data_IF_684885709231
#
_entry.id   IF_684885709231
#
_cell.length_a   1.000
_cell.length_b   1.000
_cell.length_c   1.000
_cell.angle_alpha   90.00
_cell.angle_beta   90.00
_cell.angle_gamma   90.00
#
_symmetry.space_group_name_H-M   'P 1'
#
loop_
_entity.id
_entity.type
_entity.pdbx_description
1 polymer ?
#
# COMPACT_ATOMS: atom_id res chain seq x y z
N UNK A 1 -15.99 -20.28 -30.31
CA UNK A 1 -15.93 -19.87 -28.89
C UNK A 1 -17.67 -19.49 -28.51
N UNK A 2 -18.07 -19.66 -27.37
CA UNK A 2 -19.60 -19.27 -27.42
C UNK A 2 -19.48 -17.61 -26.89
N UNK A 3 -20.08 -16.88 -27.24
CA UNK A 3 -20.07 -15.01 -27.24
C UNK A 3 -19.32 -14.90 -25.51
N UNK A 4 -20.23 -15.35 -24.97
CA UNK A 4 -19.54 -15.06 -23.04
C UNK A 4 -18.12 -15.20 -23.23
N UNK A 5 -17.10 -16.08 -23.77
CA UNK A 5 -15.84 -16.33 -23.37
C UNK A 5 -15.10 -15.57 -24.26
N UNK A 6 -15.75 -15.31 -25.75
CA UNK A 6 -14.83 -14.17 -26.22
C UNK A 6 -15.26 -12.61 -25.46
N UNK A 7 -16.47 -12.41 -25.12
CA UNK A 7 -16.50 -10.82 -24.02
C UNK A 7 -15.21 -11.03 -22.68
N UNK A 8 -15.07 -12.40 -21.85
CA UNK A 8 -14.00 -12.23 -20.87
C UNK A 8 -13.15 -12.00 -21.33
N UNK A 9 -12.31 -12.34 -22.64
CA UNK A 9 -11.31 -12.82 -23.55
C UNK A 9 -10.73 -11.23 -24.18
N UNK A 10 -12.02 -10.67 -24.51
CA UNK A 10 -11.51 -8.53 -24.73
C UNK A 10 -11.17 -8.25 -23.67
N UNK A 11 -12.26 -8.46 -22.23
CA UNK A 11 -12.17 -7.86 -21.27
C UNK A 11 -10.44 -8.02 -20.58
N UNK A 12 -10.02 -9.52 -20.56
CA UNK A 12 -8.81 -9.42 -20.46
C UNK A 12 -7.61 -8.78 -21.10
N UNK A 13 -7.84 -8.79 -22.54
CA UNK A 13 -7.07 -8.50 -23.22
C UNK A 13 -6.71 -6.65 -22.78
N UNK A 14 -8.16 -5.74 -22.81
CA UNK A 14 -8.12 -4.84 -22.35
C UNK A 14 -7.30 -4.42 -21.10
N UNK A 15 -7.66 -5.65 -20.15
CA UNK A 15 -7.17 -5.30 -18.34
C UNK A 15 -5.54 -5.53 -18.76
N UNK A 16 -4.81 -6.38 -19.71
CA UNK A 16 -3.61 -6.27 -19.79
C UNK A 16 -3.15 -5.16 -20.67
N UNK A 17 -3.93 -4.93 -21.69
CA UNK A 17 -3.55 -3.21 -22.14
C UNK A 17 -3.13 -2.25 -21.12
N UNK A 18 -4.32 -2.17 -20.01
CA UNK A 18 -4.55 -1.05 -18.97
C UNK A 18 -3.13 -1.31 -18.33
N UNK A 19 -2.95 -2.17 -17.64
CA UNK A 19 -2.05 -2.72 -16.68
C UNK A 19 -0.48 -2.43 -17.37
N UNK A 20 -0.36 -2.91 -18.69
CA UNK A 20 1.29 -2.28 -19.12
C UNK A 20 1.19 -0.64 -19.32
N UNK A 21 0.02 -0.54 -19.88
CA UNK A 21 -0.19 1.63 -19.68
C UNK A 21 0.55 1.98 -18.59
N UNK A 22 -0.03 1.69 -17.71
CA UNK A 22 -0.20 1.97 -15.91
C UNK A 22 0.78 1.59 -15.68
N UNK A 23 2.17 0.31 -16.19
CA UNK A 23 3.29 0.23 -15.34
C UNK A 23 3.97 0.76 -16.49
N UNK A 24 4.05 1.57 -17.68
CA UNK A 24 5.02 2.00 -18.19
C UNK A 24 5.59 3.77 -17.23
N UNK A 25 7.30 3.29 -17.35
CA UNK A 25 7.49 4.51 -16.29
C UNK A 25 7.99 5.99 -16.91
N UNK A 26 7.74 5.83 -18.05
CA UNK A 26 7.74 7.10 -18.74
C UNK A 26 6.47 8.32 -18.47
N UNK A 27 5.45 7.71 -17.71
CA UNK A 27 4.39 8.49 -16.95
C UNK A 27 4.58 8.48 -15.72
N UNK A 28 5.07 9.73 -15.61
CA UNK A 28 5.13 10.70 -14.03
C UNK A 28 3.46 10.16 -13.23
N UNK A 29 3.94 9.34 -11.78
CA UNK A 29 2.76 9.77 -11.12
C UNK A 29 1.91 10.67 -10.92
N UNK A 30 2.04 11.89 -10.82
CA UNK A 30 1.54 13.60 -11.06
C UNK A 30 1.06 13.41 -12.67
N UNK A 31 1.25 13.14 -13.58
CA UNK A 31 0.45 13.27 -14.69
C UNK A 31 -0.99 12.17 -14.96
N UNK A 32 -0.96 10.80 -14.41
CA UNK A 32 -0.94 9.89 -13.61
C UNK A 32 -3.13 11.00 -12.71
N UNK A 33 -2.16 11.35 -11.63
CA UNK A 33 -3.12 12.10 -10.81
C UNK A 33 -3.73 13.40 -11.41
N UNK A 34 -3.15 13.72 -12.14
CA UNK A 34 -4.08 14.81 -13.10
C UNK A 34 -5.08 14.03 -13.52
N UNK A 35 -5.10 13.65 -14.80
CA UNK A 35 -6.05 12.27 -15.17
C UNK A 35 -7.07 11.79 -14.17
N UNK A 36 -6.73 10.76 -13.42
CA UNK A 36 -7.31 10.14 -12.32
C UNK A 36 -8.19 11.43 -11.49
N UNK A 37 -7.73 12.80 -11.07
CA UNK A 37 -8.65 13.83 -10.43
C UNK A 37 -9.60 14.32 -11.45
N UNK A 38 -9.36 14.33 -12.94
CA UNK A 38 -10.40 14.73 -14.03
C UNK A 38 -11.82 14.27 -13.09
N UNK A 39 -12.84 15.46 -13.66
CA UNK A 39 -13.93 15.25 -13.44
C UNK A 39 -14.89 13.77 -13.55
N UNK A 40 -14.42 13.57 -15.10
CA UNK A 40 -14.88 12.23 -15.54
C UNK A 40 -14.39 11.28 -15.03
N UNK A 41 -12.76 11.19 -14.83
CA UNK A 41 -12.46 10.31 -13.73
C UNK A 41 -13.22 9.90 -12.03
N UNK A 42 -13.31 10.70 -11.60
CA UNK A 42 -13.79 10.82 -10.79
C UNK A 42 -15.41 10.15 -10.39
N UNK A 43 -16.39 10.62 -11.44
CA UNK A 43 -17.76 10.03 -11.80
C UNK A 43 -16.92 8.40 -12.23
N UNK A 44 -16.22 7.95 -12.89
CA UNK A 44 -15.80 7.11 -13.44
C UNK A 44 -15.41 5.75 -11.86
N UNK A 45 -15.31 6.37 -11.18
CA UNK A 45 -14.29 5.82 -10.08
C UNK A 45 -15.41 5.75 -8.98
N UNK A 46 -17.00 6.69 -8.89
CA UNK A 46 -17.65 6.33 -7.82
C UNK A 46 -18.18 5.47 -8.24
N UNK A 47 -19.32 5.52 -9.98
CA UNK A 47 -19.54 3.87 -10.77
C UNK A 47 -18.45 2.70 -10.56
N UNK A 48 -17.83 3.23 -10.78
CA UNK A 48 -16.40 1.88 -10.67
C UNK A 48 -16.29 0.96 -9.29
N UNK A 49 -16.67 1.55 -8.52
CA UNK A 49 -16.71 0.85 -6.79
C UNK A 49 -17.86 -0.44 -7.31
N UNK A 50 -18.76 0.13 -7.76
CA UNK A 50 -19.94 -0.63 -7.97
C UNK A 50 -19.97 -1.98 -9.05
N UNK A 51 -19.50 -1.38 -9.99
CA UNK A 51 -19.18 -2.16 -11.18
C UNK A 51 -17.90 -2.88 -11.26
N UNK A 52 -17.03 -2.76 -10.67
CA UNK A 52 -15.62 -3.61 -10.24
C UNK A 52 -16.40 -4.99 -9.28
N UNK A 53 -17.24 -4.28 -8.32
CA UNK A 53 -17.92 -5.96 -7.74
C UNK A 53 -18.76 -6.10 -8.24
N UNK A 54 -19.35 -6.20 -9.61
CA UNK A 54 -20.49 -6.74 -10.27
C UNK A 54 -19.27 -7.79 -10.92
N UNK A 55 -18.44 -6.63 -11.86
CA UNK A 55 -17.62 -7.61 -12.63
C UNK A 55 -16.98 -9.09 -11.75
N UNK A 56 -16.16 -8.65 -10.56
CA UNK A 56 -15.83 -9.40 -9.72
C UNK A 56 -16.93 -10.38 -9.48
N UNK A 57 -18.22 -10.19 -9.34
CA UNK A 57 -18.97 -11.59 -9.02
C UNK A 57 -19.36 -12.12 -10.21
N UNK A 58 -19.28 -11.63 -11.30
CA UNK A 58 -19.49 -12.40 -12.50
C UNK A 58 -18.57 -13.00 -13.18
N UNK A 59 -17.24 -12.80 -12.61
CA UNK A 59 -16.06 -13.37 -13.00
C UNK A 59 -15.82 -14.81 -12.34
N UNK A 60 -16.06 -14.89 -11.23
CA UNK A 60 -15.56 -15.87 -9.91
C UNK A 60 -16.88 -16.59 -10.35
N UNK A 61 -17.73 -16.09 -10.85
CA UNK A 61 -19.28 -17.25 -11.25
C UNK A 61 -19.06 -17.74 -12.65
N UNK A 62 -18.14 -17.39 -13.98
CA UNK A 62 -17.49 -17.64 -15.06
C UNK A 62 -16.71 -18.58 -14.37
N UNK A 63 -15.64 -18.40 -13.23
CA UNK A 63 -14.60 -19.41 -13.08
C UNK A 63 -14.64 -20.34 -12.22
N UNK A 64 -16.29 -20.79 -11.40
CA UNK A 64 -16.63 -21.55 -10.92
C UNK A 64 -17.64 -22.57 -12.22
N UNK A 65 -18.31 -21.70 -13.01
CA UNK A 65 -18.78 -22.63 -14.25
C UNK A 65 -17.85 -23.25 -15.12
N UNK A 66 -16.51 -22.85 -14.99
CA UNK A 66 -15.31 -23.14 -15.91
C UNK A 66 -14.65 -24.30 -15.49
N UNK A 67 -14.76 -24.41 -13.72
CA UNK A 67 -14.22 -25.42 -12.94
C UNK A 67 -14.49 -26.47 -12.86
N UNK A 68 -16.40 -25.94 -12.90
CA UNK A 68 -17.31 -27.57 -12.83
C UNK A 68 -17.25 -27.96 -14.24
N UNK A 69 -17.03 -27.19 -15.09
CA UNK A 69 -17.06 -27.68 -16.54
C UNK A 69 -15.50 -28.74 -16.86
N UNK A 70 -14.79 -28.04 -16.19
CA UNK A 70 -13.51 -28.89 -16.38
C UNK A 70 -13.45 -30.29 -15.27
N UNK A 71 -14.03 -30.40 -14.44
CA UNK A 71 -14.22 -31.07 -13.73
C UNK A 71 -15.36 -32.14 -14.25
N UNK A 72 -16.21 -32.11 -14.81
CA UNK A 72 -17.08 -32.86 -15.66
C UNK A 72 -16.70 -33.47 -16.51
N UNK A 73 -15.79 -32.70 -17.40
CA UNK A 73 -14.95 -33.83 -18.57
C UNK A 73 -13.36 -34.38 -18.34
N UNK A 74 -12.91 -33.93 -16.80
CA UNK A 74 -12.04 -34.54 -16.31
C UNK A 74 -11.83 -36.38 -15.77
N UNK A 75 -13.57 -36.22 -15.42
CA UNK A 75 -13.60 -37.69 -14.80
C UNK A 75 -13.53 -38.89 -16.10
N UNK A 76 -12.98 -39.89 -16.39
CA UNK A 76 -13.27 -40.65 -17.33
C UNK A 76 -13.86 -41.76 -16.92
N UNK A 77 -14.59 -42.12 -15.99
CA UNK A 77 -15.89 -42.81 -15.52
C UNK A 77 -16.97 -43.21 -15.87
N UNK A 78 -17.52 -42.30 -16.60
CA UNK A 78 -18.88 -42.42 -16.84
C UNK A 78 -19.92 -43.17 -18.67
N UNK A 79 -18.91 -43.06 -19.57
CA UNK A 79 -19.60 -43.63 -20.76
C UNK A 79 -18.23 -44.57 -21.11
N UNK A 80 -19.11 -45.89 -21.88
CA UNK A 80 -18.21 -46.73 -22.79
C UNK A 80 -17.38 -46.37 -23.41
N UNK A 81 -16.61 -45.79 -23.29
CA UNK A 81 -15.36 -44.58 -24.11
C UNK A 81 -14.35 -45.95 -25.21
N UNK A 82 -14.71 -46.85 -24.91
CA UNK A 82 -14.22 -48.12 -25.13
C UNK A 82 -14.55 -48.68 -26.66
N UNK A 83 -16.30 -48.51 -26.77
CA UNK A 83 -16.81 -48.80 -27.87
C UNK A 83 -17.13 -47.86 -29.38
N UNK A 84 -16.86 -46.84 -28.65
CA UNK A 84 -16.97 -45.67 -29.76
C UNK A 84 -16.04 -44.20 -29.68
N UNK A 85 -14.86 -43.95 -30.97
CA UNK A 85 -12.97 -43.27 -30.56
C UNK A 85 -13.95 -42.09 -30.97
N UNK A 86 -15.16 -41.85 -31.44
CA UNK A 86 -15.32 -40.29 -32.13
C UNK A 86 -16.01 -39.99 -30.68
N UNK A 87 -16.56 -40.45 -29.79
CA UNK A 87 -16.66 -39.65 -28.66
C UNK A 87 -15.67 -39.42 -27.42
N UNK A 88 -14.72 -40.10 -27.57
CA UNK A 88 -13.77 -39.49 -26.84
C UNK A 88 -13.42 -38.21 -27.36
N UNK A 89 -12.76 -38.56 -28.42
CA UNK A 89 -12.32 -37.29 -28.90
C UNK A 89 -13.22 -35.67 -29.03
N UNK A 90 -14.57 -36.10 -29.00
CA UNK A 90 -15.67 -34.79 -28.52
C UNK A 90 -15.07 -34.70 -26.93
N UNK A 91 -14.93 -35.45 -25.93
CA UNK A 91 -14.87 -35.18 -24.37
C UNK A 91 -13.64 -34.66 -24.23
N UNK A 92 -12.13 -34.82 -24.77
CA UNK A 92 -11.30 -34.37 -24.92
C UNK A 92 -11.34 -32.65 -25.68
N UNK A 93 -12.12 -32.38 -26.86
CA UNK A 93 -11.72 -31.36 -27.23
C UNK A 93 -12.80 -30.58 -26.22
N UNK A 94 -13.79 -30.65 -25.37
CA UNK A 94 -14.35 -30.22 -24.33
C UNK A 94 -14.19 -30.14 -23.32
N UNK A 95 -12.81 -30.57 -22.72
CA UNK A 95 -12.09 -30.34 -22.05
C UNK A 95 -10.74 -29.16 -22.26
N UNK A 96 -10.59 -29.37 -23.09
CA UNK A 96 -9.41 -28.08 -23.58
C UNK A 96 -10.22 -27.04 -23.83
N UNK A 97 -11.35 -26.90 -24.44
CA UNK A 97 -12.04 -26.05 -24.53
C UNK A 97 -12.40 -25.46 -22.86
N UNK A 98 -12.74 -26.22 -21.83
CA UNK A 98 -12.81 -25.24 -20.75
C UNK A 98 -11.89 -25.31 -19.71
N UNK A 99 -10.76 -26.01 -19.91
CA UNK A 99 -9.55 -25.47 -19.60
C UNK A 99 -9.09 -24.24 -19.91
N UNK A 100 -8.81 -23.91 -20.91
CA UNK A 100 -8.54 -22.82 -22.05
C UNK A 100 -9.41 -21.61 -21.14
N UNK A 101 -10.41 -21.64 -20.90
CA UNK A 101 -12.01 -21.13 -20.57
C UNK A 101 -12.10 -20.58 -19.43
N UNK A 102 -11.14 -21.69 -18.15
CA UNK A 102 -10.57 -21.31 -16.64
C UNK A 102 -9.23 -20.11 -16.67
N UNK A 103 -8.58 -20.42 -17.71
CA UNK A 103 -7.26 -19.77 -17.56
C UNK A 103 -7.84 -18.36 -17.74
N UNK A 104 -8.51 -18.40 -18.75
CA UNK A 104 -8.93 -17.04 -19.49
C UNK A 104 -9.84 -16.52 -18.03
N UNK A 105 -11.07 -16.48 -17.62
CA UNK A 105 -11.45 -16.31 -16.55
C UNK A 105 -10.67 -15.87 -15.08
N UNK A 106 -9.80 -16.84 -14.71
CA UNK A 106 -8.58 -16.83 -13.60
C UNK A 106 -8.20 -15.38 -14.17
N UNK A 107 -7.22 -15.61 -14.87
CA UNK A 107 -6.51 -14.47 -15.19
C UNK A 107 -6.34 -13.08 -15.15
N UNK A 108 -8.19 -13.65 -15.93
CA UNK A 108 -8.72 -11.71 -15.68
C UNK A 108 -9.20 -11.06 -14.37
N UNK A 109 -9.50 -12.41 -13.68
CA UNK A 109 -9.96 -12.16 -12.26
C UNK A 109 -8.94 -11.26 -11.32
N UNK A 110 -7.84 -12.17 -11.52
CA UNK A 110 -6.34 -11.63 -11.15
C UNK A 110 -5.78 -10.15 -11.71
N UNK A 111 -5.65 -9.87 -12.70
CA UNK A 111 -5.36 -8.90 -13.35
C UNK A 111 -6.35 -7.76 -13.24
N UNK A 112 -7.89 -7.56 -12.79
CA UNK A 112 -8.72 -6.76 -12.33
C UNK A 112 -8.78 -6.39 -11.37
N UNK A 113 -8.28 -7.43 -9.93
CA UNK A 113 -7.50 -6.78 -8.69
C UNK A 113 -6.22 -6.40 -8.65
N UNK A 114 -5.71 -6.69 -9.58
CA UNK A 114 -3.77 -6.24 -9.95
C UNK A 114 -4.22 -4.68 -10.42
N UNK A 115 -5.19 -4.36 -11.32
CA UNK A 115 -5.35 -3.02 -12.04
C UNK A 115 -6.15 -2.15 -10.67
N UNK A 116 -6.86 -2.47 -9.93
CA UNK A 116 -7.49 -1.71 -8.92
C UNK A 116 -6.42 -1.85 -8.07
N UNK A 117 -5.43 -2.81 -7.47
CA UNK A 117 -4.52 -2.06 -6.44
C UNK A 117 -3.36 -1.16 -7.05
N UNK A 118 -3.18 -1.03 -8.29
CA UNK A 118 -2.36 -0.57 -9.41
C UNK A 118 -2.66 0.89 -9.05
N UNK A 119 -3.87 1.35 -9.58
CA UNK A 119 -4.67 2.58 -9.67
C UNK A 119 -4.66 3.13 -7.90
N UNK A 120 -5.16 2.48 -7.12
CA UNK A 120 -5.31 2.62 -5.95
C UNK A 120 -3.96 3.38 -5.00
N UNK A 121 -3.17 2.66 -5.39
CA UNK A 121 -1.23 3.08 -4.89
C UNK A 121 -0.66 4.25 -6.02
N UNK A 122 -1.05 4.82 -6.80
CA UNK A 122 -1.06 5.76 -8.10
C UNK A 122 -1.36 6.89 -7.52
N UNK A 123 -2.44 6.40 -7.36
CA UNK A 123 -3.73 7.40 -6.75
C UNK A 123 -2.57 8.50 -4.73
N UNK A 124 -2.56 7.36 -4.25
CA UNK A 124 -1.92 7.24 -3.23
C UNK A 124 -0.42 7.92 -3.31
N UNK A 125 0.23 7.45 -4.18
CA UNK A 125 1.84 8.51 -4.22
C UNK A 125 1.59 9.51 -4.84
N UNK A 126 0.48 9.65 -5.97
CA UNK A 126 0.81 11.09 -6.14
C UNK A 126 -0.33 12.16 -5.55
N UNK A 127 -0.76 11.85 -3.96
CA UNK A 127 -1.14 12.53 -3.26
C UNK A 127 0.16 13.04 -2.46
N UNK A 128 0.50 12.07 -1.67
CA UNK A 128 1.96 11.76 -1.19
C UNK A 128 3.11 12.62 -1.55
N UNK A 129 3.38 12.64 -2.77
CA UNK A 129 4.10 13.37 -3.39
C UNK A 129 4.02 15.28 -3.84
N UNK A 130 2.33 15.04 -4.18
CA UNK A 130 2.10 16.29 -3.68
C UNK A 130 2.14 17.06 -2.08
N UNK A 131 1.47 16.29 -1.17
CA UNK A 131 2.35 16.71 -0.06
C UNK A 131 3.65 17.30 0.63
N UNK A 132 4.24 16.33 -0.25
CA UNK A 132 5.80 16.43 -0.21
C UNK A 132 6.44 17.44 -0.37
N UNK A 133 6.00 18.21 -1.25
CA UNK A 133 6.24 19.15 -2.35
C UNK A 133 5.94 20.56 -1.65
N UNK A 134 4.31 20.06 -1.16
CA UNK A 134 3.83 21.53 -0.45
C UNK A 134 4.74 21.45 0.99
N UNK A 135 4.65 20.61 1.73
CA UNK A 135 5.65 20.66 3.00
C UNK A 135 7.35 20.90 2.65
N UNK A 136 8.06 20.75 1.61
CA UNK A 136 9.41 21.76 1.29
C UNK A 136 9.19 22.66 1.06
N UNK A 137 8.01 23.01 0.16
CA UNK A 137 8.41 24.40 0.46
C UNK A 137 7.69 25.33 1.55
N UNK A 138 6.64 24.43 2.41
CA UNK A 138 7.01 25.15 4.09
C UNK A 138 8.26 25.25 4.38
N UNK A 139 8.73 24.26 4.62
CA UNK A 139 9.61 24.27 5.46
C UNK A 139 11.21 24.84 4.57
N UNK A 140 11.05 25.70 3.28
CA UNK A 140 11.73 26.07 2.49
C UNK A 140 11.31 27.88 3.00
N UNK A 141 10.04 28.39 2.78
CA UNK A 141 9.74 29.62 3.27
C UNK A 141 9.55 30.09 4.71
N UNK A 142 9.56 28.87 5.63
CA UNK A 142 10.03 29.30 7.13
C UNK A 142 10.93 29.38 7.15
N UNK A 143 12.71 28.77 6.92
CA UNK A 143 13.82 28.96 7.02
C UNK A 143 14.39 30.24 6.22
N UNK A 144 13.72 30.48 4.96
CA UNK A 144 14.11 31.50 4.57
C UNK A 144 13.61 33.12 5.67
N UNK A 145 12.24 32.82 5.89
CA UNK A 145 11.50 33.56 6.57
C UNK A 145 12.31 33.98 8.22
N UNK A 146 13.34 32.78 8.20
CA UNK A 146 13.86 32.72 9.88
C UNK A 146 15.12 33.60 9.58
N UNK A 147 15.51 33.00 8.10
CA UNK A 147 17.21 33.68 8.09
C UNK A 147 17.03 35.48 7.91
N UNK A 148 15.98 35.88 7.21
CA UNK A 148 15.55 37.16 6.60
C UNK A 148 15.76 37.98 8.77
N UNK A 149 14.77 37.45 9.43
CA UNK A 149 14.60 37.61 10.28
C UNK A 149 16.25 37.51 11.07
N UNK A 150 16.94 37.05 11.34
CA UNK A 150 17.75 36.99 11.97
C UNK A 150 18.83 37.88 10.93
N UNK A 151 19.08 38.50 9.73
CA UNK A 151 19.91 39.08 9.02
C UNK A 151 19.14 40.18 9.47
N UNK A 152 18.09 40.71 9.22
CA UNK A 152 17.47 42.17 10.19
C UNK A 152 17.63 42.21 11.04
N UNK A 153 17.70 41.20 12.22
CA UNK A 153 17.83 41.40 13.84
C UNK A 153 19.58 42.02 13.90
N UNK A 154 20.79 41.53 12.94
CA UNK A 154 22.04 41.14 13.21
C UNK A 154 22.14 43.18 12.35
N UNK A 155 21.63 43.31 11.58
CA UNK A 155 21.81 44.69 11.05
C UNK A 155 20.94 45.56 11.99
N UNK A 156 20.12 45.35 12.41
CA UNK A 156 19.51 46.56 13.76
C UNK A 156 20.72 46.85 14.99
N UNK A 157 21.02 45.44 15.17
CA UNK A 157 21.90 45.25 16.56
C UNK A 157 23.39 46.75 15.53
N UNK A 158 23.65 45.90 14.49
CA UNK A 158 24.97 47.09 13.95
C UNK A 158 24.51 48.32 14.04
N UNK A 159 23.29 49.01 13.82
CA UNK A 159 22.90 50.15 13.34
C UNK A 159 23.23 50.94 15.10
N UNK A 160 22.16 50.13 15.77
CA UNK A 160 22.19 50.38 17.34
C UNK A 160 23.58 50.71 17.56
N UNK A 161 24.79 49.99 17.49
CA UNK A 161 25.97 49.71 17.90
C UNK A 161 26.28 51.05 17.02
N UNK A 162 26.55 51.86 16.26
CA UNK A 162 26.97 52.96 15.31
C UNK A 162 26.36 53.98 15.69
N UNK A 163 25.10 54.28 16.45
CA UNK A 163 24.62 55.47 16.79
C UNK A 163 24.77 55.42 18.51
N UNK A 164 25.73 55.03 18.98
CA UNK A 164 25.98 54.99 20.52
C UNK A 164 25.00 54.55 21.44
N UNK A 165 24.15 54.52 21.10
CA UNK A 165 23.34 53.56 22.27
C UNK A 165 23.70 52.25 22.50
N UNK A 166 23.89 51.64 23.84
CA UNK A 166 24.17 50.43 23.82
C UNK A 166 22.70 49.55 23.55
N UNK A 167 23.17 48.74 22.32
CA UNK A 167 22.39 47.45 22.33
C UNK A 167 21.78 47.00 23.66
N UNK A 168 20.59 46.84 24.16
CA UNK A 168 20.59 45.81 24.95
C UNK A 168 20.60 44.47 24.49
N UNK A 169 22.10 44.38 24.41
CA UNK A 169 22.46 42.75 24.65
C UNK A 169 20.95 41.91 25.26
N UNK A 170 20.70 41.23 24.51
CA UNK A 170 19.33 40.15 24.09
C UNK A 170 19.44 39.02 25.08
N UNK A 171 20.48 39.31 26.31
CA UNK A 171 21.31 38.72 27.53
C UNK A 171 21.01 39.54 28.55
N UNK A 172 21.44 40.67 28.59
CA UNK A 172 21.52 41.74 29.93
C UNK A 172 20.43 42.27 30.54
N UNK A 173 19.15 42.36 30.32
CA UNK A 173 17.99 42.66 30.84
C UNK A 173 16.44 41.99 29.74
N UNK A 174 16.75 40.68 30.48
CA UNK A 174 15.23 40.42 30.46
C UNK A 174 15.37 40.31 32.49
N UNK A 175 13.83 40.38 33.10
CA UNK A 175 13.52 40.23 34.35
C UNK A 175 13.98 38.96 34.94
N UNK A 176 15.01 39.07 36.27
CA UNK A 176 15.29 37.56 36.82
C UNK A 176 14.53 36.63 36.88
N UNK A 177 12.49 36.81 36.69
CA UNK A 177 11.85 35.93 37.22
C UNK A 177 11.51 35.73 35.33
N UNK A 178 11.78 35.73 34.31
CA UNK A 178 11.72 34.78 33.11
C UNK A 178 13.12 34.04 32.72
N UNK A 179 14.41 34.16 33.62
CA UNK A 179 15.01 33.06 33.37
C UNK A 179 15.20 32.21 34.23
N UNK A 180 14.71 32.03 35.25
CA UNK A 180 14.54 31.22 36.36
C UNK A 180 13.32 30.44 35.61
N UNK A 181 12.22 31.10 35.31
CA UNK A 181 11.13 30.13 34.86
C UNK A 181 11.81 29.45 33.66
N UNK A 182 12.20 30.39 32.75
CA UNK A 182 13.11 29.52 31.87
C UNK A 182 14.04 28.38 32.07
N UNK A 183 14.70 28.36 32.88
CA UNK A 183 15.82 27.39 33.28
C UNK A 183 15.31 26.13 34.45
N UNK A 184 13.75 26.44 34.66
CA UNK A 184 12.69 25.72 35.16
C UNK A 184 12.07 24.89 34.48
N UNK A 185 11.74 25.23 33.17
CA UNK A 185 10.98 24.60 32.03
C UNK A 185 12.06 23.52 31.03
N UNK A 186 13.28 24.25 30.77
CA UNK A 186 14.74 23.52 30.65
C UNK A 186 14.80 22.23 31.39
N UNK A 187 15.57 22.97 32.92
CA UNK A 187 15.56 20.79 33.64
C UNK A 187 13.93 20.53 33.49
N UNK A 188 12.93 20.86 33.82
CA UNK A 188 11.69 19.91 33.99
C UNK A 188 11.70 19.09 32.39
N UNK A 189 11.84 19.95 31.34
CA UNK A 189 12.06 18.87 29.81
C UNK A 189 13.16 18.40 29.51
N UNK A 190 14.24 18.52 30.37
CA UNK A 190 15.10 17.82 30.59
C UNK A 190 14.92 16.13 31.37
N UNK A 191 14.22 16.24 32.53
CA UNK A 191 13.58 15.27 33.03
C UNK A 191 12.20 14.57 32.44
N UNK A 192 11.81 15.38 31.63
CA UNK A 192 10.88 14.57 30.98
C UNK A 192 11.43 13.85 29.58
N UNK A 193 12.19 14.24 29.24
CA UNK A 193 13.55 13.46 27.96
C UNK A 193 14.04 12.78 28.91
N UNK A 194 14.20 12.16 30.12
CA UNK A 194 15.17 11.86 29.97
C UNK A 194 14.25 10.45 31.18
N UNK A 195 13.17 10.78 31.65
CA UNK A 195 11.88 9.67 31.86
C UNK A 195 11.58 9.07 30.94
N UNK A 196 11.73 9.75 29.38
CA UNK A 196 10.56 9.18 28.44
C UNK A 196 11.82 8.33 27.71
N UNK A 197 13.25 8.55 27.34
CA UNK A 197 14.05 8.25 27.42
C UNK A 197 14.27 6.82 27.63
N UNK A 198 14.31 6.13 29.53
CA UNK A 198 14.31 5.47 29.79
C UNK A 198 13.21 4.28 29.89
N UNK A 199 11.81 5.45 29.46
CA UNK A 199 10.44 4.23 29.29
C UNK A 199 10.74 3.67 28.32
N UNK A 200 11.27 4.14 27.22
CA UNK A 200 11.35 4.15 25.95
C UNK A 200 12.32 2.29 25.87
N UNK A 201 13.69 2.48 26.70
CA UNK A 201 14.67 1.49 26.85
C UNK A 201 14.07 0.45 27.02
N UNK A 202 13.22 0.87 28.31
CA UNK A 202 12.25 -0.89 29.01
C UNK A 202 11.31 -1.29 27.93
N UNK A 203 10.17 -0.33 27.17
CA UNK A 203 9.34 -0.64 26.07
C UNK A 203 10.59 -1.83 25.40
N UNK A 204 11.30 -1.32 24.86
CA UNK A 204 12.23 -2.30 23.77
C UNK A 204 12.76 -3.31 24.19
N UNK A 205 13.43 -3.63 25.84
CA UNK A 205 13.50 -4.55 26.02
C UNK A 205 12.72 -5.46 26.48
N UNK A 206 11.16 -5.14 27.05
CA UNK A 206 10.29 -5.67 26.91
C UNK A 206 9.57 -6.45 25.88
N UNK A 207 9.15 -5.36 24.34
CA UNK A 207 9.58 -6.37 23.04
C UNK A 207 10.12 -7.26 22.46
N UNK A 208 11.45 -7.21 23.25
CA UNK A 208 12.24 -8.02 22.68
C UNK A 208 12.34 -9.17 23.49
N UNK A 209 12.13 -9.43 24.62
CA UNK A 209 11.87 -10.48 25.56
C UNK A 209 10.27 -11.11 25.43
N UNK A 210 9.44 -10.26 25.03
CA UNK A 210 8.51 -11.28 23.85
C UNK A 210 8.19 -11.91 23.27
N UNK A 211 9.68 -11.39 22.32
CA UNK A 211 9.54 -11.69 20.28
C UNK A 211 10.45 -13.02 20.76
N UNK A 212 11.59 -13.12 21.94
CA UNK A 212 12.29 -14.31 21.95
C UNK A 212 11.04 -15.68 23.19
N UNK A 213 10.17 -15.01 23.65
CA UNK A 213 9.00 -15.78 24.07
C UNK A 213 8.05 -16.64 23.29
N UNK A 214 7.66 -15.74 22.06
CA UNK A 214 7.02 -16.22 20.99
C UNK A 214 7.94 -16.94 20.34
N UNK A 215 8.84 -17.25 20.05
CA UNK A 215 9.59 -17.62 19.04
C UNK A 215 9.75 -19.47 20.23
N UNK A 216 10.15 -19.01 21.26
CA UNK A 216 10.60 -20.54 22.03
C UNK A 216 8.70 -21.17 22.07
N UNK A 217 7.62 -20.13 22.21
CA UNK A 217 6.51 -21.09 22.01
C UNK A 217 6.05 -21.78 20.80
N UNK A 218 6.67 -20.96 20.06
CA UNK A 218 6.35 -21.45 18.32
C UNK A 218 7.45 -22.68 18.14
N UNK A 219 8.28 -22.88 18.61
CA UNK A 219 9.41 -24.34 18.91
C UNK A 219 9.03 -25.14 19.43
N UNK A 220 7.96 -24.98 20.79
CA UNK A 220 7.41 -25.71 21.63
C UNK A 220 6.19 -26.43 20.60
N UNK A 221 5.42 -25.84 20.30
CA UNK A 221 4.03 -25.97 19.15
C UNK A 221 4.76 -26.99 18.37
N UNK A 222 5.38 -26.56 17.41
CA UNK A 222 6.38 -27.53 16.24
C UNK A 222 6.93 -28.70 16.72
N UNK A 223 7.30 -29.03 18.21
CA UNK A 223 7.78 -30.42 18.86
C UNK A 223 6.82 -30.76 18.98
N UNK A 224 5.67 -30.75 19.57
CA UNK A 224 4.18 -31.10 20.35
C UNK A 224 3.37 -31.65 18.61
N UNK A 225 3.53 -30.63 17.62
CA UNK A 225 3.25 -31.64 16.54
C UNK A 225 3.42 -32.44 15.90
N UNK A 226 5.28 -32.12 15.99
CA UNK A 226 5.71 -33.60 15.45
C UNK A 226 5.18 -34.94 16.19
N UNK A 227 5.77 -34.62 17.99
CA UNK A 227 5.31 -35.81 18.63
C UNK A 227 4.06 -36.49 18.76
N UNK A 228 2.75 -35.74 18.32
CA UNK A 228 1.79 -35.93 17.51
C UNK A 228 1.75 -36.69 16.83
N UNK A 229 2.15 -36.24 15.56
CA UNK A 229 2.36 -37.02 14.27
C UNK A 229 2.70 -38.34 14.24
N UNK A 230 3.85 -38.74 15.23
CA UNK A 230 4.95 -39.98 15.46
C UNK A 230 3.63 -40.79 16.11
N UNK A 231 2.80 -40.31 16.87
CA UNK A 231 1.52 -41.03 18.10
C UNK A 231 0.46 -41.51 16.84
N UNK A 232 0.26 -40.66 15.68
CA UNK A 232 -0.69 -40.77 14.97
C UNK A 232 -0.62 -41.63 13.86
N UNK A 233 0.67 -41.97 13.70
CA UNK A 233 1.25 -42.61 12.07
C UNK A 233 1.86 -44.27 12.79
N UNK A 234 1.61 -44.66 14.03
CA UNK A 234 1.59 -46.09 14.44
C UNK A 234 -0.07 -46.47 14.19
#
# INVERSE_FOLDING_TARGET
>A
MSLQWMAVATFLYMEVFLVLLLCIPFISPKRWSRLFKSRMVQTIALYGNTSFMVAIAILVFLLIDAFREVRKYSVPEKVDLVNNPTAVEHIHMKLFRAQRNEYIAGFALLLCLLLRRIATLLSQQASLMASNEAFKKQAEGASNAAKKFMEENDQLQQKLKGAGLKVPDAGAKKSGEEEEDLEQEVKTLREELATAKKALQKSDSDVRAMKSQAENLTVEYDRLLGEHSVLLGC
#
